data_IF_543226378469
#
_entry.id   IF_543226378469
#
_cell.length_a   1.000
_cell.length_b   1.000
_cell.length_c   1.000
_cell.angle_alpha   90.00
_cell.angle_beta   90.00
_cell.angle_gamma   90.00
#
_symmetry.space_group_name_H-M   'P 1'
#
loop_
_entity.id
_entity.type
_entity.pdbx_description
1 polymer ?
#
# COMPACT_ATOMS: atom_id res chain seq x y z
N UNK A 1 0.72 -1.91 1.66
CA UNK A 1 0.73 -2.33 0.79
C UNK A 1 -0.66 -3.29 0.27
N UNK A 2 -1.03 -3.62 -0.83
CA UNK A 2 -1.63 -4.86 -1.15
C UNK A 2 -1.15 -5.63 -2.27
N UNK A 3 -1.46 -6.72 -2.65
CA UNK A 3 -0.82 -7.04 -3.53
C UNK A 3 -1.22 -6.47 -5.00
N UNK A 4 -2.44 -6.25 -4.99
CA UNK A 4 -3.43 -5.36 -5.92
C UNK A 4 -2.55 -3.93 -6.20
N UNK A 5 -2.24 -3.34 -5.71
CA UNK A 5 -1.25 -2.20 -5.71
C UNK A 5 0.05 -2.71 -6.20
N UNK A 6 0.87 -2.94 -6.00
CA UNK A 6 2.17 -3.85 -6.21
C UNK A 6 1.95 -4.24 -7.28
N UNK A 7 0.98 -4.96 -8.04
CA UNK A 7 0.54 -5.53 -9.23
C UNK A 7 0.17 -4.16 -10.24
N UNK A 8 -0.65 -3.28 -10.04
CA UNK A 8 -0.65 -1.62 -10.35
C UNK A 8 0.20 -1.52 -11.11
N UNK A 9 1.62 -1.15 -9.97
CA UNK A 9 2.53 -0.31 -10.66
C UNK A 9 3.79 -1.04 -10.90
N UNK A 10 3.19 -2.04 -11.34
CA UNK A 10 4.62 -2.77 -11.95
C UNK A 10 5.77 -2.11 -12.16
N UNK A 11 5.11 -1.80 -13.33
CA UNK A 11 6.50 -1.00 -13.75
C UNK A 11 7.47 -0.14 -12.99
N UNK A 12 7.28 0.08 -11.91
CA UNK A 12 7.71 1.24 -10.67
C UNK A 12 9.04 -0.30 -10.21
N UNK A 13 8.78 -1.50 -10.48
CA UNK A 13 9.56 -2.68 -9.68
C UNK A 13 11.34 -2.40 -10.19
N UNK A 14 11.86 -2.11 -8.75
CA UNK A 14 13.36 -2.12 -8.93
C UNK A 14 13.99 -3.67 -8.26
N UNK A 15 14.82 -3.93 -8.48
CA UNK A 15 15.58 -5.23 -7.35
C UNK A 15 15.90 -4.50 -6.25
N UNK A 16 15.65 -5.08 -5.07
CA UNK A 16 15.86 -4.38 -3.72
C UNK A 16 17.01 -5.03 -3.64
N UNK A 17 17.99 -4.61 -2.14
CA UNK A 17 18.70 -5.35 -1.24
C UNK A 17 18.49 -6.38 -0.55
N UNK A 18 18.65 -7.11 -0.77
CA UNK A 18 18.23 -8.88 -0.37
C UNK A 18 18.04 -8.15 1.70
N UNK A 19 17.02 -8.49 2.39
CA UNK A 19 16.78 -8.63 3.72
C UNK A 19 16.84 -9.84 4.53
N UNK A 20 17.83 -9.65 5.35
CA UNK A 20 17.45 -10.66 6.57
C UNK A 20 16.74 -10.69 7.70
N UNK A 21 16.03 -9.99 7.29
CA UNK A 21 14.94 -9.96 8.73
C UNK A 21 13.60 -10.88 7.88
N UNK A 22 12.85 -12.11 8.83
CA UNK A 22 12.31 -12.79 8.50
C UNK A 22 11.00 -12.63 8.97
N UNK A 23 10.76 -11.91 10.39
CA UNK A 23 9.92 -11.49 10.51
C UNK A 23 9.35 -10.43 11.05
N UNK A 24 8.53 -9.93 10.62
CA UNK A 24 7.88 -8.24 11.51
C UNK A 24 6.41 -8.64 12.22
N UNK A 25 6.69 -7.79 13.12
CA UNK A 25 5.31 -8.13 14.31
C UNK A 25 4.13 -7.43 13.67
N UNK A 26 3.39 -8.30 13.93
CA UNK A 26 1.45 -6.88 13.51
C UNK A 26 1.13 -7.07 11.56
N UNK A 27 1.94 -8.27 11.26
CA UNK A 27 1.31 -8.27 9.47
C UNK A 27 0.18 -8.92 9.58
N UNK A 28 -1.14 -8.54 8.97
CA UNK A 28 -1.85 -9.93 8.82
C UNK A 28 -1.67 -10.86 7.77
N UNK A 29 -2.12 -11.70 7.59
CA UNK A 29 -1.67 -13.06 7.30
C UNK A 29 -1.29 -12.42 5.11
N UNK A 30 -2.02 -11.57 4.98
CA UNK A 30 -1.80 -11.33 3.38
C UNK A 30 -1.17 -10.43 3.35
N UNK A 31 -0.44 -9.77 4.64
CA UNK A 31 0.97 -9.01 4.42
C UNK A 31 1.57 -9.19 4.67
N UNK A 32 1.74 -10.80 5.77
CA UNK A 32 2.82 -11.66 5.06
C UNK A 32 3.18 -12.41 4.31
N UNK A 33 2.21 -13.21 3.62
CA UNK A 33 2.32 -13.45 2.22
C UNK A 33 2.66 -12.98 1.09
N UNK A 34 2.41 -11.47 1.29
CA UNK A 34 2.99 -10.02 0.33
C UNK A 34 4.38 -9.95 0.67
N UNK A 35 4.75 -9.82 1.92
CA UNK A 35 6.40 -9.70 2.44
C UNK A 35 7.23 -10.68 1.71
N UNK A 36 6.88 -12.33 2.53
CA UNK A 36 7.42 -13.89 1.67
C UNK A 36 7.37 -13.64 0.29
N UNK A 37 6.92 -12.96 -0.57
CA UNK A 37 6.77 -12.92 -2.07
C UNK A 37 7.71 -11.57 -2.54
N UNK A 38 7.44 -10.60 -1.56
CA UNK A 38 8.34 -9.70 -2.07
C UNK A 38 9.83 -9.87 -1.52
N UNK A 39 10.48 -10.62 -1.02
CA UNK A 39 11.60 -11.18 -0.07
C UNK A 39 12.17 -12.18 -1.33
N UNK A 40 11.12 -12.98 -1.74
CA UNK A 40 11.94 -13.80 -2.48
C UNK A 40 12.57 -13.82 -3.62
N UNK A 41 11.71 -12.69 -4.25
CA UNK A 41 11.82 -12.64 -5.82
C UNK A 41 12.61 -11.15 -5.13
N UNK A 42 12.91 -10.42 -4.46
CA UNK A 42 14.01 -9.47 -3.76
C UNK A 42 13.20 -8.14 -5.20
N UNK A 43 11.96 -8.15 -4.76
CA UNK A 43 11.39 -6.85 -5.43
C UNK A 43 11.44 -5.82 -4.38
N UNK A 44 11.38 -4.41 -5.26
CA UNK A 44 11.53 -2.95 -4.30
C UNK A 44 10.77 -2.57 -5.29
N UNK A 45 9.46 -1.83 -4.42
CA UNK A 45 8.30 -0.91 -5.20
C UNK A 45 8.98 0.75 -4.75
N UNK A 46 9.22 1.51 -6.01
CA UNK A 46 9.27 2.97 -5.89
C UNK A 46 8.47 3.69 -5.48
N UNK A 47 7.86 3.89 -4.15
CA UNK A 47 6.29 4.25 -3.83
C UNK A 47 6.43 5.39 -4.33
N UNK A 48 7.80 6.45 -4.39
CA UNK A 48 8.49 7.91 -4.85
C UNK A 48 7.52 7.75 -6.11
N UNK A 49 7.10 7.14 -7.39
CA UNK A 49 6.61 6.91 -8.38
C UNK A 49 5.64 6.77 -8.95
N UNK A 50 4.87 6.57 -7.57
CA UNK A 50 3.36 6.22 -7.28
C UNK A 50 2.81 7.84 -7.84
N UNK A 51 1.83 8.37 -8.63
CA UNK A 51 1.07 9.21 -8.04
C UNK A 51 0.47 10.20 -6.68
N UNK A 52 1.00 11.30 -6.44
CA UNK A 52 0.57 11.59 -5.30
C UNK A 52 -1.57 11.78 -5.53
N UNK A 53 -1.95 11.75 -6.22
CA UNK A 53 -3.41 11.73 -6.44
C UNK A 53 -3.84 10.32 -6.24
N UNK A 54 -3.12 9.26 -6.79
CA UNK A 54 -3.57 7.68 -6.73
C UNK A 54 -2.96 7.24 -4.78
N UNK A 55 -2.50 8.14 -4.80
CA UNK A 55 -1.53 7.51 -2.85
C UNK A 55 -2.75 8.61 -1.90
N UNK A 56 -3.71 9.81 -2.13
CA UNK A 56 -4.06 10.24 -1.31
C UNK A 56 -5.59 9.41 -1.51
N UNK A 57 -5.99 8.99 -2.58
CA UNK A 57 -7.10 8.07 -2.96
C UNK A 57 -7.15 7.17 -2.18
N UNK A 58 -6.31 6.30 -2.41
CA UNK A 58 -6.01 5.05 -1.63
C UNK A 58 -6.22 4.61 0.04
N UNK A 59 -5.08 6.04 0.44
CA UNK A 59 -5.23 6.33 1.61
C UNK A 59 -6.93 6.41 2.39
N UNK A 60 -7.39 7.77 1.23
CA UNK A 60 -8.46 8.33 2.20
C UNK A 60 -9.28 6.98 1.95
N UNK A 61 -9.31 5.56 1.00
CA UNK A 61 -10.31 4.58 1.02
C UNK A 61 -10.28 3.94 1.93
N UNK A 62 -8.90 3.70 2.42
CA UNK A 62 -8.61 2.78 3.25
C UNK A 62 -8.76 3.08 4.81
N UNK A 63 -8.77 4.78 5.05
CA UNK A 63 -9.43 5.19 6.34
C UNK A 63 -10.71 5.25 6.06
N UNK A 64 -11.66 5.37 5.77
CA UNK A 64 -13.22 5.19 5.46
C UNK A 64 -13.61 3.90 5.37
N UNK A 65 -12.68 2.93 4.94
CA UNK A 65 -12.87 1.19 5.34
C UNK A 65 -12.89 0.49 6.83
N UNK A 66 -11.90 1.52 7.68
CA UNK A 66 -11.46 1.44 8.95
C UNK A 66 -12.48 2.18 9.68
N UNK A 67 -12.94 3.09 9.27
CA UNK A 67 -13.67 3.96 10.40
C UNK A 67 -15.11 3.96 9.70
N UNK A 68 -16.06 3.09 9.46
CA UNK A 68 -17.39 2.96 8.97
C UNK A 68 -18.66 3.64 9.74
N UNK A 69 -18.07 4.35 10.83
CA UNK A 69 -18.94 5.35 11.71
C UNK A 69 -19.26 6.31 11.49
N UNK A 70 -18.30 7.15 10.64
CA UNK A 70 -17.66 8.64 10.41
C UNK A 70 -18.32 8.60 8.63
N UNK A 71 -18.20 8.08 8.02
CA UNK A 71 -18.89 8.51 6.35
C UNK A 71 -19.77 9.34 6.25
N UNK A 72 -20.85 10.09 7.38
CA UNK A 72 -21.53 10.67 7.06
C UNK A 72 -21.30 12.16 7.10
N UNK A 73 -20.35 13.02 7.78
CA UNK A 73 -20.47 14.18 8.16
C UNK A 73 -19.47 14.98 7.06
N UNK A 74 -18.81 14.13 6.29
CA UNK A 74 -17.36 15.13 5.87
C UNK A 74 -17.47 15.23 3.79
N UNK A 75 -18.95 15.18 3.34
CA UNK A 75 -19.79 15.50 2.36
C UNK A 75 -18.87 16.83 1.64
N UNK A 76 -18.29 17.93 2.56
CA UNK A 76 -18.03 19.50 1.65
C UNK A 76 -17.02 19.16 2.14
N UNK A 77 -16.28 19.36 1.14
CA UNK A 77 -14.68 19.76 0.23
C UNK A 77 -14.99 20.09 -0.73
N UNK A 78 -15.84 20.67 -1.22
CA UNK A 78 -15.45 21.93 -2.65
C UNK A 78 -14.06 22.39 -2.58
N UNK A 79 -13.73 22.34 -3.79
CA UNK A 79 -12.49 23.38 -4.17
C UNK A 79 -12.76 24.64 -4.44
N UNK A 80 -13.05 25.44 -3.97
CA UNK A 80 -12.80 26.81 -4.90
C UNK A 80 -10.86 27.01 -5.03
#
# INVERSE_FOLDING_TARGET
MDKATLSTFSEFWVTGTPLSVQRLPHLTDEEHDLFIYLMKENIRLEQERISYVYAIRYIRERYLSLNCEDVLLNHNFTLE
#
